data_IF_579354777806
#
_entry.id   IF_579354777806
#
_cell.length_a   1.000
_cell.length_b   1.000
_cell.length_c   1.000
_cell.angle_alpha   90.00
_cell.angle_beta   90.00
_cell.angle_gamma   90.00
#
_symmetry.space_group_name_H-M   'P 1'
#
loop_
_entity.id
_entity.type
_entity.pdbx_description
1 polymer ?
#
# COMPACT_ATOMS: atom_id res chain seq x y z
N UNK A 1 -20.54 3.73 9.06
CA UNK A 1 -19.20 4.09 8.13
C UNK A 1 -19.76 4.79 6.81
N UNK A 2 -20.03 5.85 6.61
CA UNK A 2 -20.29 6.66 5.56
C UNK A 2 -19.10 6.16 3.89
N UNK A 3 -19.52 5.93 2.91
CA UNK A 3 -19.09 5.68 1.12
C UNK A 3 -18.07 6.73 1.12
N UNK A 4 -18.11 7.44 1.86
CA UNK A 4 -16.93 9.03 1.26
C UNK A 4 -16.25 8.36 1.90
N UNK A 5 -16.15 7.73 3.77
CA UNK A 5 -15.04 7.45 4.59
C UNK A 5 -14.63 6.57 3.83
N UNK A 6 -14.96 5.50 3.49
CA UNK A 6 -14.22 3.95 2.46
C UNK A 6 -13.45 4.35 1.17
N UNK A 7 -14.56 5.44 0.53
CA UNK A 7 -13.16 5.71 -0.77
C UNK A 7 -11.96 7.01 -0.34
N UNK A 8 -12.21 7.68 1.16
CA UNK A 8 -10.86 8.28 1.19
C UNK A 8 -10.11 7.40 1.75
N UNK A 9 -10.56 6.00 2.66
CA UNK A 9 -9.33 5.07 3.35
C UNK A 9 -9.06 4.42 1.95
N UNK A 10 -9.49 4.07 0.58
CA UNK A 10 -9.14 3.92 -0.43
C UNK A 10 -7.98 4.83 -1.36
N UNK A 11 -8.23 5.92 -1.11
CA UNK A 11 -7.58 6.71 -1.55
C UNK A 11 -6.08 7.29 -0.64
N UNK A 12 -6.15 6.73 0.53
CA UNK A 12 -5.07 7.02 0.92
C UNK A 12 -4.30 5.67 0.99
N UNK A 13 -4.62 4.75 1.04
CA UNK A 13 -4.16 3.58 1.05
C UNK A 13 -3.01 3.39 -0.46
N UNK A 14 -3.61 4.10 -1.74
CA UNK A 14 -3.04 4.14 -2.83
C UNK A 14 -2.19 5.40 -2.96
N UNK A 15 -2.27 5.94 -2.10
CA UNK A 15 -1.33 7.37 -2.34
C UNK A 15 0.26 7.08 -1.65
N UNK A 16 -0.42 6.26 -0.26
CA UNK A 16 0.27 5.79 0.57
C UNK A 16 1.10 4.24 -0.53
N UNK A 17 0.70 3.64 -0.83
CA UNK A 17 1.54 2.52 -1.68
C UNK A 17 2.20 3.07 -3.09
N UNK A 18 2.03 4.22 -3.87
CA UNK A 18 2.53 5.12 -4.49
C UNK A 18 3.75 5.83 -4.54
N UNK A 19 4.34 5.66 -2.81
CA UNK A 19 5.50 6.02 -2.22
C UNK A 19 6.52 5.20 -2.04
N UNK A 20 6.67 3.76 -2.47
CA UNK A 20 7.80 2.92 -2.66
C UNK A 20 9.03 3.44 -3.59
N UNK A 21 9.62 3.08 -3.30
CA UNK A 21 10.94 3.16 -4.24
C UNK A 21 11.25 2.53 -5.46
N UNK A 22 11.08 1.28 -4.98
CA UNK A 22 11.20 0.26 -5.94
C UNK A 22 9.55 -0.17 -6.47
N UNK A 23 9.59 -0.37 -7.99
CA UNK A 23 8.60 -0.09 -8.65
C UNK A 23 7.43 -1.44 -8.28
N UNK A 24 8.10 -2.72 -8.02
CA UNK A 24 7.29 -3.84 -8.35
C UNK A 24 6.24 -3.68 -7.13
N UNK A 25 6.84 -3.23 -5.69
CA UNK A 25 6.73 -3.01 -4.27
C UNK A 25 4.88 -2.07 -4.74
N UNK A 26 5.40 -0.67 -5.46
CA UNK A 26 4.36 0.28 -5.80
C UNK A 26 3.28 -0.39 -6.45
N UNK A 27 3.73 -1.05 -7.66
CA UNK A 27 2.50 -1.89 -8.68
C UNK A 27 1.72 -2.62 -7.83
N UNK A 28 2.66 -3.58 -6.95
CA UNK A 28 2.02 -4.63 -6.08
C UNK A 28 0.86 -3.64 -5.27
N UNK A 29 1.31 -2.95 -4.22
CA UNK A 29 0.73 -2.00 -3.18
C UNK A 29 -0.81 -1.67 -3.87
N UNK A 30 -0.49 -1.00 -4.68
CA UNK A 30 -2.06 -0.66 -6.22
C UNK A 30 -2.79 -1.78 -6.44
N UNK A 31 -2.30 -2.42 -7.18
CA UNK A 31 -2.82 -3.77 -7.52
C UNK A 31 -3.71 -4.33 -6.31
N UNK A 32 -2.90 -4.84 -5.07
CA UNK A 32 -3.57 -5.41 -4.34
C UNK A 32 -4.60 -4.76 -3.51
N UNK A 33 -4.29 -3.49 -3.77
CA UNK A 33 -5.42 -2.59 -2.78
C UNK A 33 -6.94 -2.57 -4.05
N UNK A 34 -6.31 -2.20 -4.80
CA UNK A 34 -7.70 -2.43 -5.85
C UNK A 34 -8.59 -3.60 -5.92
N UNK A 35 -7.82 -4.77 -5.64
CA UNK A 35 -8.73 -6.20 -5.93
C UNK A 35 -8.89 -6.58 -4.24
N UNK A 36 -8.55 -5.53 -2.96
CA UNK A 36 -9.42 -5.79 -1.99
C UNK A 36 -10.31 -5.19 -2.18
N UNK A 37 -10.58 -4.18 -2.28
CA UNK A 37 -11.78 -2.97 -2.53
C UNK A 37 -13.23 -3.34 -3.22
N UNK A 38 -12.21 -3.86 -4.47
CA UNK A 38 -13.17 -4.62 -5.56
C UNK A 38 -13.82 -5.91 -5.38
N UNK A 39 -13.48 -6.41 -4.35
CA UNK A 39 -13.65 -7.67 -3.80
C UNK A 39 -14.93 -7.73 -2.70
N UNK A 40 -14.13 -6.63 -2.38
CA UNK A 40 -16.02 -6.12 -0.86
C UNK A 40 -16.42 -5.12 -0.86
N UNK A 41 -17.04 -4.91 -2.34
CA UNK A 41 -17.59 -3.95 -2.89
C UNK A 41 -19.65 -4.14 -2.20
N UNK A 42 -19.45 -5.27 -2.60
CA UNK A 42 -20.85 -5.82 -2.19
C UNK A 42 -21.50 -6.43 -0.53
N UNK A 43 -20.05 -6.34 -0.08
CA UNK A 43 -20.29 -7.04 1.86
C UNK A 43 -21.66 -5.60 2.26
N UNK A 44 -22.53 -6.35 2.74
CA UNK A 44 -23.45 -5.62 3.00
C UNK A 44 -23.46 -6.25 5.23
N UNK A 45 -22.84 -7.11 5.21
CA UNK A 45 -22.42 -7.83 6.90
C UNK A 45 -21.67 -6.24 7.35
N UNK A 46 -22.51 -6.03 8.46
CA UNK A 46 -21.50 -4.57 9.26
C UNK A 46 -20.66 -4.74 9.75
N UNK A 47 -20.27 -5.86 10.39
CA UNK A 47 -19.79 -6.47 11.35
C UNK A 47 -18.12 -6.58 10.74
N UNK A 48 -18.58 -7.80 9.31
CA UNK A 48 -17.26 -8.08 8.41
C UNK A 48 -17.09 -6.53 7.36
N UNK A 49 -18.00 -5.37 7.42
CA UNK A 49 -17.50 -4.31 6.64
C UNK A 49 -16.24 -3.41 7.77
N UNK A 50 -16.90 -3.54 9.22
CA UNK A 50 -16.08 -2.68 9.99
C UNK A 50 -14.58 -3.11 10.46
N UNK A 51 -14.48 -4.32 10.59
CA UNK A 51 -13.48 -5.25 10.07
C UNK A 51 -12.30 -5.06 9.47
N UNK A 52 -13.52 -5.04 7.63
CA UNK A 52 -12.22 -4.90 6.48
C UNK A 52 -11.90 -3.39 6.74
N UNK A 53 -12.54 -2.16 7.34
CA UNK A 53 -12.33 -0.74 7.67
C UNK A 53 -11.24 -0.90 8.94
N UNK A 54 -10.98 -1.79 9.67
CA UNK A 54 -10.14 -1.92 10.29
C UNK A 54 -8.57 -2.66 10.35
N UNK A 55 -8.89 -3.48 9.48
CA UNK A 55 -7.93 -4.13 8.18
C UNK A 55 -6.95 -2.85 7.41
N UNK A 56 -8.08 -2.31 6.56
CA UNK A 56 -7.59 -1.33 5.59
C UNK A 56 -6.68 0.11 6.46
N UNK A 57 -6.95 0.42 7.41
CA UNK A 57 -6.46 0.89 8.61
C UNK A 57 -5.39 0.89 8.84
N UNK A 58 -4.91 -0.15 9.58
CA UNK A 58 -3.88 -1.14 10.07
C UNK A 58 -2.52 -1.07 8.57
N UNK A 59 -3.04 -1.30 7.22
CA UNK A 59 -2.64 -2.01 6.41
C UNK A 59 -1.92 -0.19 5.99
N UNK A 60 -2.69 0.85 6.12
CA UNK A 60 -1.83 2.17 5.86
C UNK A 60 -0.96 2.06 6.84
N UNK A 61 -1.33 1.83 8.28
CA UNK A 61 0.01 2.13 9.21
C UNK A 61 1.33 1.32 8.49
N UNK A 62 0.93 0.21 7.84
CA UNK A 62 2.00 -0.77 7.73
C UNK A 62 2.60 -0.35 6.84
N UNK A 63 1.69 0.20 5.53
CA UNK A 63 2.78 0.53 4.30
C UNK A 63 3.30 1.90 4.30
N UNK A 64 2.45 3.05 5.55
CA UNK A 64 4.01 3.91 5.74
C UNK A 64 5.20 3.56 6.54
N UNK A 65 5.09 2.51 7.18
CA UNK A 65 6.59 2.22 7.36
C UNK A 65 7.39 1.56 6.46
N UNK A 66 6.90 0.82 5.79
CA UNK A 66 7.13 -0.22 4.75
C UNK A 66 7.91 1.08 3.50
N UNK A 67 7.31 2.23 3.58
CA UNK A 67 7.50 2.81 2.20
C UNK A 67 9.10 4.11 3.25
N UNK A 68 8.66 4.54 3.78
CA UNK A 68 9.85 4.99 4.66
C UNK A 68 11.32 4.27 4.71
N UNK A 69 11.08 2.91 5.00
CA UNK A 69 12.09 2.02 4.94
C UNK A 69 12.72 1.74 3.44
N UNK A 70 11.71 1.66 2.42
CA UNK A 70 11.68 1.42 0.88
C UNK A 70 12.56 2.77 0.51
N UNK A 71 12.32 3.84 1.45
CA UNK A 71 13.27 5.39 0.85
C UNK A 71 14.43 5.40 1.36
N UNK A 72 14.41 4.75 2.67
CA UNK A 72 15.81 4.85 3.26
C UNK A 72 16.84 4.06 2.92
N UNK A 73 16.04 3.02 2.32
CA UNK A 73 17.77 1.92 1.62
C UNK A 73 16.95 2.05 0.16
N UNK A 74 16.27 3.27 -0.88
CA UNK A 74 16.90 3.34 -2.04
C UNK A 74 17.85 3.93 -2.04
N UNK A 75 19.43 3.03 -2.22
CA UNK A 75 20.04 3.76 -2.85
C UNK A 75 20.50 4.12 -4.07
N UNK A 76 21.46 4.66 -4.34
CA UNK A 76 21.62 5.26 -6.34
C UNK A 76 22.58 3.79 -6.16
N UNK A 77 21.62 2.94 -7.25
CA UNK A 77 21.95 1.78 -8.13
C UNK A 77 24.00 2.33 -8.62
N UNK A 78 24.52 3.04 -8.65
CA UNK A 78 25.26 3.34 -8.87
C UNK A 78 26.80 2.58 -7.61
N UNK A 79 25.88 2.29 -6.21
CA UNK A 79 27.28 1.56 -5.47
C UNK A 79 27.49 0.31 -5.58
N UNK A 80 26.59 -0.16 -6.32
CA UNK A 80 26.40 -1.92 -6.59
C UNK A 80 27.47 -2.67 -7.62
N UNK A 81 27.19 -1.58 -8.64
CA UNK A 81 28.05 -1.88 -9.96
C UNK A 81 29.54 -1.90 -9.91
N UNK A 82 30.23 -1.07 -9.17
CA UNK A 82 31.91 -1.10 -9.05
C UNK A 82 32.45 -1.80 -8.73
N UNK A 83 31.68 -3.49 -8.07
CA UNK A 83 32.49 -4.49 -7.15
C UNK A 83 32.31 -5.62 -8.46
N UNK A 84 31.80 -6.01 -9.29
CA UNK A 84 31.86 -6.89 -10.58
C UNK A 84 33.20 -6.39 -11.36
N UNK A 85 34.17 -5.84 -11.55
CA UNK A 85 35.33 -6.01 -12.57
C UNK A 85 36.51 -6.31 -11.74
N UNK A 86 36.50 -7.66 -10.99
CA UNK A 86 38.33 -7.98 -11.11
C UNK A 86 37.71 -9.20 -11.51
#
# INVERSE_FOLDING_TARGET
MSSKEVLRLYKEILREGGKFADYNFRSFAIRRSRDAFVSNKNLTDRSEIDFKIKEAKDSIALIKRQTTISQLFAAPESALLSQKLI
#
